data_IF_664557685843
#
_entry.id   IF_664557685843
#
_cell.length_a   1.000
_cell.length_b   1.000
_cell.length_c   1.000
_cell.angle_alpha   90.00
_cell.angle_beta   90.00
_cell.angle_gamma   90.00
#
_symmetry.space_group_name_H-M   'P 1'
#
loop_
_entity.id
_entity.type
_entity.pdbx_description
1 polymer ?
#
# COMPACT_ATOMS: atom_id res chain seq x y z
N UNK A 1 29.58 0.84 -0.84
CA UNK A 1 28.53 0.35 -0.17
C UNK A 1 28.38 1.51 1.39
N UNK A 2 29.53 2.16 1.77
CA UNK A 2 29.51 3.11 2.91
C UNK A 2 28.30 4.07 2.52
N UNK A 3 28.49 4.93 1.27
CA UNK A 3 27.35 5.94 0.49
C UNK A 3 25.85 5.35 0.56
N UNK A 4 25.63 3.95 0.18
CA UNK A 4 24.19 4.08 0.04
C UNK A 4 23.61 3.99 1.58
N UNK A 5 24.23 2.80 2.81
CA UNK A 5 24.41 3.20 4.25
C UNK A 5 23.68 5.09 4.87
N UNK A 6 24.61 5.55 4.43
CA UNK A 6 24.59 7.48 5.40
C UNK A 6 23.28 7.73 4.08
N UNK A 7 23.19 7.38 3.20
CA UNK A 7 22.25 8.17 2.20
C UNK A 7 20.46 7.16 3.01
N UNK A 8 20.64 5.87 3.51
CA UNK A 8 19.15 5.53 4.00
C UNK A 8 19.57 6.31 5.39
N UNK A 9 20.34 6.55 6.56
CA UNK A 9 20.21 7.07 7.84
C UNK A 9 19.38 8.83 7.31
N UNK A 10 19.81 9.44 6.34
CA UNK A 10 19.38 10.63 5.75
C UNK A 10 17.97 10.56 5.41
N UNK A 11 17.42 9.61 4.42
CA UNK A 11 16.42 9.18 4.21
C UNK A 11 15.61 8.84 5.27
N UNK A 12 15.99 8.65 6.39
CA UNK A 12 15.04 8.08 7.66
C UNK A 12 15.01 9.52 8.24
N UNK A 13 15.96 10.06 8.78
CA UNK A 13 15.53 11.32 9.28
C UNK A 13 14.94 12.58 8.51
N UNK A 14 14.42 12.52 7.27
CA UNK A 14 13.69 13.61 6.38
C UNK A 14 12.76 12.80 6.38
N UNK A 15 12.14 11.25 6.44
CA UNK A 15 10.95 10.74 6.72
C UNK A 15 10.38 10.97 7.57
N UNK A 16 11.37 10.58 8.58
CA UNK A 16 10.64 11.38 10.04
C UNK A 16 10.32 12.29 10.38
N UNK A 17 10.55 13.81 9.63
CA UNK A 17 9.98 14.73 9.65
C UNK A 17 9.29 15.12 8.64
N UNK A 18 8.98 14.26 7.50
CA UNK A 18 8.05 14.34 6.78
C UNK A 18 6.63 13.67 7.62
N UNK A 19 6.19 13.16 8.31
CA UNK A 19 5.18 12.55 9.17
C UNK A 19 3.96 13.53 9.84
N UNK A 20 4.60 15.04 10.14
CA UNK A 20 4.29 16.24 10.15
C UNK A 20 3.97 17.59 9.25
N UNK A 21 3.16 18.03 9.23
CA UNK A 21 3.02 18.95 8.34
C UNK A 21 3.95 20.09 8.92
N UNK A 22 4.29 21.05 8.29
CA UNK A 22 5.11 22.40 8.55
C UNK A 22 4.76 23.28 9.75
N UNK A 23 3.44 22.91 10.18
CA UNK A 23 2.94 24.03 10.98
C UNK A 23 3.09 22.97 12.17
N UNK A 24 3.09 22.02 12.48
CA UNK A 24 3.13 21.13 13.30
C UNK A 24 5.00 20.91 13.30
N UNK A 25 5.05 20.54 12.57
CA UNK A 25 6.59 20.56 12.80
C UNK A 25 7.32 21.47 13.45
N UNK A 26 7.21 23.33 12.93
CA UNK A 26 7.34 24.47 13.66
C UNK A 26 6.79 24.30 15.00
N UNK A 27 5.77 23.85 15.46
CA UNK A 27 5.51 23.95 17.07
C UNK A 27 6.41 23.11 17.75
N UNK A 28 6.39 21.61 17.50
CA UNK A 28 7.76 20.84 18.24
C UNK A 28 8.58 21.93 18.43
N UNK A 29 9.73 22.13 17.35
CA UNK A 29 10.59 22.52 17.30
C UNK A 29 11.01 23.96 18.13
N UNK A 30 9.79 24.79 18.09
CA UNK A 30 9.82 25.75 18.89
C UNK A 30 9.58 24.89 20.66
N UNK A 31 9.10 23.86 21.07
CA UNK A 31 8.62 23.74 21.97
C UNK A 31 10.23 22.56 22.41
N UNK A 32 10.98 22.01 21.63
CA UNK A 32 12.35 22.00 22.45
C UNK A 32 13.08 22.72 22.20
N UNK A 33 12.83 23.91 22.10
CA UNK A 33 13.94 25.37 22.20
C UNK A 33 13.01 26.28 23.00
N UNK A 34 12.65 26.37 24.72
CA UNK A 34 11.68 27.01 25.65
C UNK A 34 12.34 27.97 25.95
N UNK A 35 13.56 28.05 25.84
CA UNK A 35 14.87 29.43 26.22
C UNK A 35 15.59 30.12 25.32
N UNK A 36 15.26 29.91 24.03
CA UNK A 36 16.08 31.17 23.26
C UNK A 36 15.57 32.33 23.66
N UNK A 37 17.05 32.74 23.10
CA UNK A 37 16.49 34.50 23.54
C UNK A 37 15.61 34.89 22.62
N UNK A 38 14.23 35.76 22.83
CA UNK A 38 13.52 36.62 22.18
C UNK A 38 13.92 37.52 20.59
N UNK A 39 15.26 37.60 20.63
CA UNK A 39 15.74 37.91 19.23
C UNK A 39 16.25 36.31 18.42
N UNK A 40 16.39 35.06 19.24
CA UNK A 40 16.71 33.52 18.46
C UNK A 40 15.15 32.86 18.13
N UNK A 41 14.06 33.35 18.99
CA UNK A 41 12.65 32.56 18.43
C UNK A 41 12.49 33.13 17.21
N UNK A 42 12.43 34.07 16.76
CA UNK A 42 12.07 34.83 15.18
C UNK A 42 12.63 33.98 14.27
N UNK A 43 13.61 32.79 14.60
CA UNK A 43 14.52 32.33 13.22
C UNK A 43 14.70 30.75 12.99
N UNK A 44 13.59 29.73 13.75
CA UNK A 44 13.56 28.36 13.09
C UNK A 44 13.24 28.59 11.63
N UNK A 45 14.52 28.47 10.44
CA UNK A 45 13.73 28.35 9.30
C UNK A 45 13.39 26.88 8.99
N UNK A 46 12.46 26.23 8.71
CA UNK A 46 12.45 24.89 8.49
C UNK A 46 12.12 24.64 7.35
N UNK A 47 12.98 23.31 6.05
CA UNK A 47 13.03 23.57 4.76
C UNK A 47 11.46 22.89 4.23
N UNK A 48 11.23 23.75 3.30
CA UNK A 48 9.21 23.03 3.09
C UNK A 48 9.45 21.39 2.88
N UNK A 49 7.96 20.93 2.96
CA UNK A 49 7.99 19.55 2.95
C UNK A 49 8.18 18.62 1.61
N UNK A 50 8.17 20.17 0.33
CA UNK A 50 8.50 19.78 -0.43
C UNK A 50 10.05 19.60 -1.25
N UNK A 51 10.96 20.41 -0.24
CA UNK A 51 12.30 20.39 0.04
C UNK A 51 12.80 19.17 0.12
N UNK A 52 12.36 18.44 1.36
CA UNK A 52 12.63 17.55 1.90
C UNK A 52 12.59 16.10 1.02
N UNK A 53 11.04 16.11 0.50
CA UNK A 53 11.04 15.10 -0.65
C UNK A 53 11.36 15.20 -1.48
N UNK A 54 12.30 16.09 -1.73
CA UNK A 54 12.88 16.36 -3.05
C UNK A 54 14.62 15.84 -3.13
N UNK A 55 15.02 16.37 -1.37
CA UNK A 55 16.01 15.59 -0.98
C UNK A 55 16.23 13.88 -0.66
N UNK A 56 15.00 13.24 -0.79
CA UNK A 56 14.67 11.77 -0.72
C UNK A 56 15.24 11.50 -2.20
N UNK A 57 14.74 12.08 -3.10
CA UNK A 57 14.07 11.50 -4.46
C UNK A 57 15.65 11.64 -5.46
N UNK A 58 16.52 13.00 -4.69
CA UNK A 58 17.99 12.48 -4.97
C UNK A 58 18.64 11.63 -4.55
N UNK A 59 18.07 11.12 -3.61
CA UNK A 59 19.07 9.76 -3.01
C UNK A 59 18.56 9.10 -3.24
N UNK A 60 17.09 8.79 -3.96
CA UNK A 60 16.48 7.36 -4.70
C UNK A 60 17.36 7.36 -5.98
N UNK A 61 17.58 8.54 -6.91
CA UNK A 61 17.76 8.85 -8.22
C UNK A 61 19.25 8.16 -8.70
N UNK A 62 20.52 8.94 -7.01
CA UNK A 62 21.13 8.58 -6.95
C UNK A 62 22.15 7.05 -7.19
N UNK A 63 21.04 6.39 -5.89
CA UNK A 63 21.02 4.84 -5.88
C UNK A 63 19.90 4.60 -6.25
N UNK A 64 19.55 4.31 -7.75
CA UNK A 64 17.96 3.75 -8.14
C UNK A 64 18.46 2.20 -8.05
N UNK A 65 19.40 1.94 -8.00
CA UNK A 65 20.03 0.05 -8.35
C UNK A 65 19.74 -0.71 -7.19
N UNK A 66 19.59 0.14 -5.84
CA UNK A 66 19.71 -0.50 -4.72
C UNK A 66 17.97 -0.36 -3.87
N UNK A 67 18.41 -1.76 -3.83
CA UNK A 67 16.78 -1.75 -3.10
C UNK A 67 16.35 -0.81 -1.97
N UNK A 68 17.23 -1.34 -1.11
CA UNK A 68 16.74 -0.73 0.18
C UNK A 68 17.19 0.42 0.03
N UNK A 69 17.58 1.38 -0.82
CA UNK A 69 17.57 2.86 -0.74
C UNK A 69 16.39 3.31 -1.20
N UNK A 70 15.36 2.29 -2.54
CA UNK A 70 14.78 2.45 -2.69
C UNK A 70 13.32 2.51 -2.04
N UNK A 71 13.48 1.08 -1.22
CA UNK A 71 11.99 0.72 -0.39
C UNK A 71 12.06 1.84 1.22
N UNK A 72 13.45 2.34 1.68
CA UNK A 72 13.62 3.46 2.85
C UNK A 72 12.79 4.57 1.97
N UNK A 73 13.53 5.38 1.14
CA UNK A 73 12.94 6.49 0.41
C UNK A 73 11.20 6.30 -0.52
N UNK A 74 11.19 5.06 -0.71
CA UNK A 74 9.40 5.05 -0.58
C UNK A 74 8.80 5.23 0.56
N UNK A 75 9.34 4.14 1.28
CA UNK A 75 8.54 4.54 2.62
C UNK A 75 8.34 6.25 3.37
N UNK A 76 9.79 6.96 3.07
CA UNK A 76 9.40 8.16 3.30
C UNK A 76 9.08 9.15 2.93
N UNK A 77 8.93 9.15 1.54
CA UNK A 77 8.16 9.16 0.38
C UNK A 77 6.25 9.49 1.10
N UNK A 78 5.60 7.82 0.99
CA UNK A 78 4.83 7.89 1.80
C UNK A 78 4.31 8.57 3.29
N UNK A 79 4.94 8.61 3.74
CA UNK A 79 4.68 9.71 5.11
C UNK A 79 4.68 11.28 4.22
N UNK A 80 5.50 11.57 3.16
CA UNK A 80 4.81 12.67 2.60
C UNK A 80 3.37 12.72 2.08
N UNK A 81 3.49 11.75 1.66
CA UNK A 81 1.81 11.71 0.84
C UNK A 81 0.73 12.09 1.88
N UNK A 82 0.84 11.05 3.03
CA UNK A 82 -0.26 11.36 4.13
C UNK A 82 0.30 13.12 4.86
N UNK A 83 0.94 13.67 4.88
CA UNK A 83 0.96 14.42 4.86
C UNK A 83 0.36 15.99 4.70
N UNK A 84 -0.37 16.78 5.35
CA UNK A 84 -1.51 17.67 5.71
C UNK A 84 -0.98 18.64 4.15
N UNK A 85 0.26 19.34 4.11
CA UNK A 85 1.04 20.14 2.96
C UNK A 85 0.56 19.71 1.51
N UNK A 86 0.97 17.90 1.71
CA UNK A 86 1.42 17.07 0.57
C UNK A 86 0.24 17.55 -0.32
N UNK A 87 -1.50 17.70 -1.02
CA UNK A 87 -1.86 18.21 -1.95
C UNK A 87 -1.32 19.69 -2.42
N UNK A 88 -0.88 20.59 -1.92
CA UNK A 88 -0.25 21.91 -2.64
C UNK A 88 1.27 21.69 -2.71
N UNK A 89 2.05 21.01 -1.89
CA UNK A 89 3.78 20.81 -2.12
C UNK A 89 3.94 19.80 -3.05
N UNK A 90 3.20 18.67 -3.48
CA UNK A 90 3.39 17.42 -4.48
C UNK A 90 3.82 18.33 -5.89
N UNK A 91 3.30 19.36 -6.31
CA UNK A 91 3.51 19.74 -7.53
C UNK A 91 4.64 20.68 -7.36
N UNK A 92 5.62 20.88 -6.55
CA UNK A 92 7.09 20.88 -6.24
C UNK A 92 8.12 20.16 -6.16
N UNK A 93 7.73 18.67 -6.39
CA UNK A 93 8.55 17.48 -6.33
C UNK A 93 9.08 16.70 -7.67
N UNK A 94 10.10 16.12 -7.27
CA UNK A 94 10.49 15.48 -8.39
C UNK A 94 9.89 13.98 -8.25
N UNK A 95 9.20 13.61 -7.71
CA UNK A 95 8.58 12.46 -6.66
C UNK A 95 8.41 11.32 -8.29
N UNK A 96 7.27 11.72 -8.74
CA UNK A 96 6.70 10.93 -9.86
C UNK A 96 7.99 10.83 -10.73
N UNK A 97 8.54 11.20 -11.47
CA UNK A 97 9.90 11.04 -11.89
C UNK A 97 10.62 9.65 -11.62
N UNK A 98 11.56 10.16 -10.34
CA UNK A 98 11.98 9.13 -9.38
C UNK A 98 10.93 8.02 -9.24
N UNK A 99 10.11 7.97 -9.02
CA UNK A 99 8.93 6.55 -8.12
C UNK A 99 8.87 5.83 -9.20
N UNK A 100 8.61 6.43 -10.86
CA UNK A 100 8.77 5.55 -12.34
C UNK A 100 9.74 4.83 -12.62
N UNK A 101 10.95 6.03 -12.24
CA UNK A 101 12.34 5.17 -12.40
C UNK A 101 12.63 4.20 -11.44
N UNK A 102 12.39 4.65 -10.76
CA UNK A 102 12.68 2.76 -9.04
C UNK A 102 11.63 1.68 -9.47
N UNK A 103 10.85 2.25 -10.25
CA UNK A 103 9.48 1.00 -10.06
C UNK A 103 10.17 -0.04 -11.58
N UNK A 104 10.36 0.78 -12.53
CA UNK A 104 11.01 0.40 -13.51
C UNK A 104 12.40 -0.77 -13.38
N UNK A 105 12.90 0.06 -12.84
CA UNK A 105 14.04 -0.60 -12.25
C UNK A 105 14.01 -2.10 -11.49
N UNK A 106 13.28 -2.02 -10.70
CA UNK A 106 12.88 -3.01 -9.40
C UNK A 106 11.21 -3.36 -9.74
N UNK A 107 11.22 -3.82 -10.92
CA UNK A 107 9.12 -3.80 -10.82
C UNK A 107 9.11 -5.64 -10.73
N UNK A 108 10.28 -6.05 -10.65
CA UNK A 108 9.82 -8.03 -9.86
C UNK A 108 10.28 -8.00 -8.58
N UNK A 109 10.15 -6.97 -7.81
CA UNK A 109 10.79 -6.52 -6.19
C UNK A 109 9.49 -5.95 -5.46
N UNK A 110 8.99 -7.00 -4.96
CA UNK A 110 7.22 -6.87 -4.37
C UNK A 110 7.30 -5.42 -3.25
N UNK A 111 8.37 -5.66 -2.33
CA UNK A 111 8.42 -5.05 -1.38
C UNK A 111 8.84 -2.99 -2.19
N UNK A 112 9.31 -3.14 -3.51
CA UNK A 112 9.10 -1.67 -4.46
C UNK A 112 8.00 -1.55 -5.00
N UNK A 113 6.93 -2.36 -5.84
CA UNK A 113 5.87 -2.56 -6.53
C UNK A 113 4.70 -1.82 -5.88
N UNK A 114 4.65 -2.49 -3.90
CA UNK A 114 3.72 -1.86 -3.62
C UNK A 114 3.59 -0.66 -3.04
N UNK A 115 5.04 -0.12 -2.88
CA UNK A 115 5.07 0.84 -2.00
C UNK A 115 5.03 2.42 -3.43
N UNK A 116 5.42 1.58 -4.28
CA UNK A 116 5.36 2.57 -5.34
C UNK A 116 4.14 3.26 -5.94
N UNK A 117 3.42 2.05 -5.98
CA UNK A 117 1.98 1.43 -6.55
C UNK A 117 1.15 2.39 -5.42
N UNK A 118 1.67 2.60 -4.14
CA UNK A 118 0.93 3.45 -2.82
C UNK A 118 0.92 4.82 -3.20
N UNK A 119 2.34 5.05 -3.29
CA UNK A 119 3.06 6.42 -3.12
C UNK A 119 2.24 7.05 -4.20
N UNK A 120 2.21 6.54 -5.71
CA UNK A 120 1.49 7.13 -6.69
C UNK A 120 0.26 7.04 -6.59
N UNK A 121 -0.25 6.21 -5.75
CA UNK A 121 -2.33 5.96 -5.44
C UNK A 121 -2.67 7.04 -4.53
N UNK A 122 -1.50 7.42 -3.55
CA UNK A 122 -2.29 8.29 -3.04
C UNK A 122 -1.88 9.77 -3.71
N UNK A 123 -1.09 9.99 -4.19
CA UNK A 123 -0.80 11.10 -4.63
C UNK A 123 -1.87 11.38 -5.86
N UNK A 124 -2.24 10.30 -6.86
CA UNK A 124 -3.49 10.86 -7.99
C UNK A 124 -4.92 10.77 -7.14
N UNK A 125 -5.40 10.35 -5.57
CA UNK A 125 -6.24 10.63 -4.39
C UNK A 125 -6.80 11.99 -5.08
N UNK A 126 -5.67 12.83 -4.76
CA UNK A 126 -5.64 14.51 -4.19
C UNK A 126 -5.39 15.05 -5.60
N UNK A 127 -4.83 14.73 -6.47
CA UNK A 127 -4.38 15.79 -7.37
C UNK A 127 -4.59 15.21 -8.94
N UNK A 128 -5.73 15.52 -9.71
CA UNK A 128 -6.12 14.81 -11.14
C UNK A 128 -4.83 15.76 -12.04
N UNK A 129 -4.38 16.46 -11.89
CA UNK A 129 -2.87 16.64 -12.19
C UNK A 129 -2.08 15.66 -12.72
N UNK A 130 -1.90 15.27 -11.10
CA UNK A 130 -0.95 14.04 -10.77
C UNK A 130 -1.33 12.75 -11.53
N UNK A 131 -2.70 12.13 -11.05
CA UNK A 131 -2.99 11.28 -11.89
C UNK A 131 -3.20 11.20 -13.65
N UNK A 132 -3.06 12.26 -14.52
CA UNK A 132 -2.78 12.31 -15.27
C UNK A 132 -1.55 12.12 -15.85
N UNK A 133 -0.41 12.92 -15.09
CA UNK A 133 1.12 12.61 -15.23
C UNK A 133 1.35 11.24 -15.25
N UNK A 134 0.60 10.42 -13.95
CA UNK A 134 0.82 8.87 -13.53
C UNK A 134 0.60 7.77 -15.35
N UNK A 135 -0.60 8.73 -15.59
CA UNK A 135 -1.06 8.25 -16.61
C UNK A 135 -0.34 8.24 -17.84
N UNK A 136 0.14 9.16 -18.15
CA UNK A 136 1.08 9.63 -19.13
C UNK A 136 2.76 8.95 -19.30
N UNK A 137 2.68 8.63 -17.88
CA UNK A 137 4.03 8.05 -18.13
C UNK A 137 4.22 6.26 -18.81
N UNK A 138 2.93 5.64 -18.60
CA UNK A 138 2.55 4.23 -19.34
C UNK A 138 3.20 3.18 -18.40
N UNK A 139 3.43 3.60 -17.16
CA UNK A 139 3.42 2.63 -16.23
C UNK A 139 2.58 1.71 -15.64
N UNK A 140 1.40 1.93 -15.84
CA UNK A 140 0.24 1.50 -15.32
C UNK A 140 0.09 -0.03 -15.94
N UNK A 141 0.41 0.03 -17.41
CA UNK A 141 0.43 -0.87 -18.52
C UNK A 141 1.62 -1.76 -18.14
N UNK A 142 2.47 -1.03 -17.83
CA UNK A 142 4.01 -2.02 -17.06
C UNK A 142 3.37 -2.93 -15.73
N UNK A 143 2.95 -2.42 -14.93
CA UNK A 143 2.47 -3.08 -13.79
C UNK A 143 1.02 -4.03 -14.15
N UNK A 144 0.36 -4.32 -15.52
CA UNK A 144 -0.51 -5.45 -16.06
C UNK A 144 0.46 -6.49 -16.57
N UNK A 145 1.47 -6.36 -17.12
CA UNK A 145 2.31 -7.35 -17.88
C UNK A 145 2.72 -8.25 -16.40
N UNK A 146 3.24 -7.50 -15.33
CA UNK A 146 3.87 -8.70 -13.86
C UNK A 146 2.72 -8.94 -13.23
N UNK A 147 1.41 -8.32 -13.59
CA UNK A 147 0.70 -8.37 -12.04
C UNK A 147 0.77 -9.82 -12.05
N UNK A 148 0.64 -10.72 -12.93
CA UNK A 148 -0.05 -12.55 -12.57
C UNK A 148 1.27 -12.88 -11.96
N UNK A 149 2.54 -12.11 -11.81
CA UNK A 149 3.83 -12.59 -11.04
C UNK A 149 3.45 -12.74 -9.78
N UNK A 150 2.43 -12.08 -9.54
CA UNK A 150 2.27 -11.34 -7.85
C UNK A 150 1.30 -12.54 -7.53
N UNK A 151 0.75 -13.55 -7.66
CA UNK A 151 -0.13 -14.11 -7.53
C UNK A 151 -0.56 -15.06 -6.16
N UNK A 152 1.18 -14.92 -5.42
CA UNK A 152 1.58 -15.64 -4.41
C UNK A 152 1.10 -14.20 -3.06
N UNK A 153 1.56 -12.81 -4.06
CA UNK A 153 1.91 -12.07 -3.01
C UNK A 153 0.56 -11.10 -3.10
N UNK A 154 -0.76 -11.19 -2.65
CA UNK A 154 -1.89 -10.28 -2.91
C UNK A 154 -2.13 -8.93 -2.48
N UNK A 155 -1.08 -9.04 -1.55
CA UNK A 155 -0.88 -7.02 -0.85
C UNK A 155 -0.56 -6.48 -2.43
N UNK A 156 0.41 -6.88 -3.11
CA UNK A 156 1.19 -6.31 -4.05
C UNK A 156 -0.05 -5.77 -5.66
N UNK A 157 -0.70 -7.03 -5.85
CA UNK A 157 -1.60 -7.24 -6.47
C UNK A 157 -3.00 -6.38 -5.92
N UNK A 158 -3.25 -6.16 -4.65
CA UNK A 158 -4.01 -5.28 -4.44
C UNK A 158 -3.49 -3.56 -4.24
N UNK A 159 -2.14 -3.37 -4.16
CA UNK A 159 -1.69 -2.17 -4.47
C UNK A 159 -1.78 -1.65 -6.15
N UNK A 160 -1.49 -2.54 -7.03
CA UNK A 160 -1.76 -2.41 -8.21
C UNK A 160 -3.33 -1.80 -8.46
N UNK A 161 -4.08 -2.54 -8.25
CA UNK A 161 -5.47 -2.92 -8.68
C UNK A 161 -5.87 -1.16 -7.52
N UNK A 162 -5.62 -1.27 -6.68
CA UNK A 162 -5.86 0.53 -5.50
C UNK A 162 -4.95 1.71 -6.52
N UNK A 163 -4.12 1.13 -7.18
CA UNK A 163 -3.52 2.17 -7.92
C UNK A 163 -4.48 2.63 -9.29
N UNK A 164 -5.01 1.58 -9.74
CA UNK A 164 -6.18 1.75 -11.03
C UNK A 164 -7.20 2.24 -10.42
N UNK A 165 -7.89 1.92 -9.63
CA UNK A 165 -9.04 2.54 -9.04
C UNK A 165 -8.87 4.07 -8.44
N UNK A 166 -7.62 5.00 -7.98
CA UNK A 166 -7.51 6.06 -8.02
C UNK A 166 -6.87 6.51 -8.87
N UNK A 167 -6.37 6.13 -10.78
CA UNK A 167 -6.48 6.29 -11.67
C UNK A 167 -8.00 6.96 -12.62
N UNK A 168 -8.68 5.74 -12.51
CA UNK A 168 -10.05 5.89 -13.00
C UNK A 168 -10.64 6.33 -12.28
N UNK A 169 -10.82 7.41 -11.10
CA UNK A 169 -11.92 8.09 -10.57
C UNK A 169 -11.89 9.43 -11.44
N UNK A 170 -10.45 10.02 -12.10
CA UNK A 170 -10.36 11.16 -12.65
C UNK A 170 -10.86 10.77 -14.47
N UNK A 171 -11.60 11.76 -14.53
CA UNK A 171 -12.00 11.67 -15.62
C UNK A 171 -10.77 11.62 -16.89
N UNK A 172 -9.65 12.52 -16.78
CA UNK A 172 -8.59 12.65 -17.71
C UNK A 172 -8.07 11.30 -17.86
N UNK A 173 -7.38 10.46 -16.76
CA UNK A 173 -6.46 9.86 -17.00
C UNK A 173 -7.28 8.36 -17.34
N UNK A 174 -8.71 8.06 -16.98
CA UNK A 174 -9.85 7.35 -17.20
C UNK A 174 -9.88 7.33 -18.65
N UNK A 175 -9.84 8.28 -19.08
CA UNK A 175 -9.79 8.44 -20.71
C UNK A 175 -8.15 7.90 -21.60
N UNK A 176 -7.02 8.28 -20.70
CA UNK A 176 -5.70 7.78 -21.00
C UNK A 176 -5.90 6.21 -21.01
N UNK A 177 -6.37 5.45 -19.35
CA UNK A 177 -6.30 4.20 -19.26
C UNK A 177 -7.35 3.20 -20.64
N UNK A 178 -8.47 3.70 -20.73
CA UNK A 178 -9.90 3.32 -21.80
C UNK A 178 -8.63 3.06 -23.28
N UNK A 179 -8.03 4.42 -23.17
CA UNK A 179 -7.29 3.65 -24.62
C UNK A 179 -6.42 3.24 -25.19
N UNK A 180 -5.68 2.71 -23.64
CA UNK A 180 -4.61 1.70 -23.63
C UNK A 180 -5.73 0.04 -23.49
N UNK A 181 -5.33 -0.70 -24.56
CA UNK A 181 -6.29 -1.90 -25.24
C UNK A 181 -5.57 -2.95 -24.15
N UNK A 182 -4.37 -3.07 -23.15
CA UNK A 182 -3.45 -3.66 -22.36
C UNK A 182 -4.21 -3.19 -21.02
N UNK A 183 -5.05 -2.22 -20.76
CA UNK A 183 -5.53 -1.75 -19.30
C UNK A 183 -6.97 -2.57 -19.41
N UNK A 184 -7.56 -2.15 -20.76
CA UNK A 184 -8.74 -2.64 -20.99
C UNK A 184 -9.22 -4.04 -20.68
N UNK A 185 -8.37 -4.83 -21.56
CA UNK A 185 -8.28 -6.23 -21.12
C UNK A 185 -8.38 -6.62 -19.49
N UNK A 186 -7.20 -6.66 -19.09
CA UNK A 186 -7.17 -6.46 -17.68
C UNK A 186 -7.88 -6.03 -16.69
N UNK A 187 -8.43 -5.04 -17.12
CA UNK A 187 -9.62 -4.32 -16.38
C UNK A 187 -10.91 -5.70 -16.59
N UNK A 188 -11.35 -6.14 -17.75
CA UNK A 188 -12.31 -7.13 -18.03
C UNK A 188 -12.30 -8.14 -17.17
N UNK A 189 -10.61 -8.70 -17.46
CA UNK A 189 -10.17 -9.86 -16.89
C UNK A 189 -10.56 -10.14 -15.43
N UNK A 190 -10.46 -9.25 -14.92
CA UNK A 190 -10.55 -8.96 -13.52
C UNK A 190 -11.85 -9.12 -12.56
N UNK A 191 -12.51 -7.93 -13.61
CA UNK A 191 -13.72 -8.09 -13.44
C UNK A 191 -14.80 -9.34 -13.71
N UNK A 192 -14.36 -10.60 -14.70
CA UNK A 192 -14.47 -11.45 -15.03
C UNK A 192 -14.12 -12.77 -13.97
N UNK A 193 -13.07 -12.46 -13.72
CA UNK A 193 -12.81 -13.20 -12.58
C UNK A 193 -13.14 -12.92 -11.00
N UNK A 194 -13.53 -11.61 -10.66
CA UNK A 194 -14.39 -11.40 -9.66
C UNK A 194 -16.28 -12.38 -9.24
N UNK A 195 -16.50 -12.21 -10.96
CA UNK A 195 -17.53 -13.06 -10.94
C UNK A 195 -17.35 -14.41 -10.84
N UNK A 196 -16.75 -15.05 -11.27
CA UNK A 196 -16.54 -16.36 -11.24
C UNK A 196 -15.74 -17.37 -10.24
N UNK A 197 -15.13 -16.04 -8.86
CA UNK A 197 -14.76 -16.32 -8.05
C UNK A 197 -16.02 -16.20 -6.63
N UNK A 198 -16.99 -15.39 -6.97
CA UNK A 198 -18.01 -15.54 -6.30
C UNK A 198 -19.35 -15.84 -6.56
N UNK A 199 -19.37 -16.63 -7.53
CA UNK A 199 -20.07 -17.87 -7.95
C UNK A 199 -20.10 -19.21 -7.00
N UNK A 200 -18.80 -19.44 -7.29
CA UNK A 200 -17.82 -20.62 -6.63
C UNK A 200 -18.29 -20.33 -4.94
N UNK A 201 -18.25 -19.48 -4.35
CA UNK A 201 -18.36 -18.85 -2.92
C UNK A 201 -19.88 -19.23 -2.68
N UNK A 202 -20.89 -18.68 -3.55
CA UNK A 202 -22.03 -18.68 -3.40
C UNK A 202 -22.38 -20.82 -3.32
N UNK A 203 -21.81 -21.59 -4.50
CA UNK A 203 -21.89 -22.97 -4.42
C UNK A 203 -21.60 -23.52 -3.30
N UNK A 204 -20.45 -22.94 -2.76
CA UNK A 204 -19.86 -23.52 -1.19
C UNK A 204 -20.41 -23.43 -0.23
N UNK A 205 -21.10 -22.01 -0.19
CA UNK A 205 -22.26 -22.07 0.96
C UNK A 205 -23.26 -23.11 0.91
N UNK A 206 -23.74 -23.21 -0.45
CA UNK A 206 -24.97 -23.89 -0.62
C UNK A 206 -24.84 -25.32 -0.44
N UNK A 207 -23.53 -25.96 -0.44
CA UNK A 207 -23.23 -27.18 -0.52
C UNK A 207 -23.34 -27.38 0.93
N UNK A 208 -22.25 -26.26 1.67
CA UNK A 208 -22.24 -26.18 3.33
C UNK A 208 -23.71 -26.07 4.02
N UNK A 209 -24.51 -25.87 3.45
CA UNK A 209 -26.23 -25.97 3.74
C UNK A 209 -26.64 -27.12 3.65
N UNK A 210 -26.58 -27.79 3.01
CA UNK A 210 -26.82 -29.40 2.21
C UNK A 210 -26.59 -29.80 3.04
N UNK A 211 -25.17 -29.79 3.72
CA UNK A 211 -24.60 -30.74 4.56
C UNK A 211 -24.86 -30.81 5.91
N UNK A 212 -25.39 -29.37 6.80
CA UNK A 212 -25.87 -29.07 7.70
C UNK A 212 -27.58 -29.64 7.88
N UNK A 213 -28.49 -29.62 7.00
CA UNK A 213 -29.75 -30.17 6.44
C UNK A 213 -29.38 -31.52 7.06
N UNK A 214 -28.23 -32.22 6.22
CA UNK A 214 -28.32 -33.62 5.93
C UNK A 214 -27.82 -34.31 7.24
N UNK A 215 -27.34 -33.55 8.37
CA UNK A 215 -26.36 -33.66 9.41
C UNK A 215 -27.82 -33.99 10.83
N UNK A 216 -28.38 -32.53 10.23
CA UNK A 216 -29.88 -32.84 11.36
C UNK A 216 -30.90 -33.82 11.07
N UNK A 217 -31.13 -34.09 10.35
CA UNK A 217 -31.90 -35.77 9.81
C UNK A 217 -31.56 -36.49 10.27
N UNK A 218 -30.67 -36.76 10.82
CA UNK A 218 -29.59 -38.28 11.63
C UNK A 218 -30.12 -37.77 13.02
N UNK A 219 -30.42 -37.11 13.17
CA UNK A 219 -30.29 -36.52 14.97
C UNK A 219 -32.07 -36.99 15.91
N UNK A 220 -33.00 -37.43 14.80
CA UNK A 220 -34.21 -38.23 14.94
C UNK A 220 -35.00 -39.67 15.79
N UNK A 221 -33.77 -40.40 15.01
CA UNK A 221 -33.85 -41.95 15.33
C UNK A 221 -32.84 -42.39 15.86
N UNK A 222 -32.26 -42.20 17.28
CA UNK A 222 -32.02 -42.88 18.27
C UNK A 222 -32.39 -43.27 19.56
N UNK A 223 -33.17 -43.94 19.66
CA UNK A 223 -34.03 -44.78 20.58
C UNK A 223 -33.00 -44.46 22.23
N UNK A 224 -33.42 -43.81 23.22
CA UNK A 224 -32.45 -43.34 24.32
C UNK A 224 -32.52 -45.00 24.85
N UNK A 225 -31.67 -45.93 24.52
CA UNK A 225 -30.85 -46.88 25.14
C UNK A 225 -30.45 -46.31 26.16
N UNK A 226 -31.32 -45.79 27.52
CA UNK A 226 -30.82 -45.69 29.00
C UNK A 226 -30.21 -47.02 29.00
N UNK A 227 -28.76 -47.35 28.57
CA UNK A 227 -27.93 -48.67 29.45
C UNK A 227 -27.22 -47.74 30.64
N UNK A 228 -28.65 -48.59 31.94
CA UNK A 228 -28.02 -48.56 33.23
C UNK A 228 -26.74 -49.26 33.06
N UNK A 229 -25.14 -49.32 33.39
CA UNK A 229 -24.30 -49.42 33.38
C UNK A 229 -24.58 -49.95 35.21
N UNK A 230 -24.14 -50.80 35.34
CA UNK A 230 -23.94 -51.53 36.60
C UNK A 230 -22.69 -50.71 37.59
N UNK A 231 -23.16 -50.09 38.66
CA UNK A 231 -21.93 -49.45 39.47
C UNK A 231 -21.01 -50.89 40.29
N UNK A 232 -20.10 -50.81 39.44
CA UNK A 232 -19.06 -51.91 40.13
C UNK A 232 -18.13 -51.32 41.12
N UNK A 233 -18.63 -51.51 42.39
CA UNK A 233 -17.67 -51.22 43.41
C UNK A 233 -16.44 -52.16 43.22
N UNK A 234 -15.60 -51.68 42.71
CA UNK A 234 -14.14 -51.90 42.96
C UNK A 234 -13.68 -51.17 44.86
N UNK A 235 -13.89 -52.36 45.57
CA UNK A 235 -12.93 -52.22 46.47
C UNK A 235 -11.96 -52.86 47.13
N UNK A 236 -10.77 -52.94 47.19
CA UNK A 236 -9.91 -53.45 48.88
C UNK A 236 -8.37 -54.02 47.46
N UNK A 237 -7.19 -53.68 48.65
CA UNK A 237 -6.35 -54.15 48.65
C UNK A 237 -5.35 -55.09 47.48
N UNK A 238 -3.85 -54.67 47.00
CA UNK A 238 -2.71 -54.45 48.19
C UNK A 238 -1.91 -53.17 47.85
#
# INVERSE_FOLDING_TARGET
MVGARASIAVIQTEGAQLQLCQCCQLILERQKHPFGSVASRNKVTLPSSSDRANKICRFMDNFNNNVEVQVVGLDALLFFTHNADAPIAVRSTDMLEVVVKGLRTHKLTPAVVWRACSVMGMVASFSSEMAVKIAVTHIHEELVEVYNTYTSIPIVQLHILRLYGHLLSHTKSYVLLHKSKVCVEFLRDIVEGMGKAREREEETKRELERQKLASKGVRGIFPRLFLRLPYQRAVSKI
#
